data_IF_324742114202
#
_entry.id   IF_324742114202
#
_cell.length_a   1.000
_cell.length_b   1.000
_cell.length_c   1.000
_cell.angle_alpha   90.00
_cell.angle_beta   90.00
_cell.angle_gamma   90.00
#
_symmetry.space_group_name_H-M   'P 1'
#
loop_
_entity.id
_entity.type
_entity.pdbx_description
1 polymer ?
#
# COMPACT_ATOMS: atom_id res chain seq x y z
N UNK A 1 1.59 30.55 2.32
CA UNK A 1 2.63 30.17 1.27
C UNK A 1 1.53 29.82 0.13
N UNK A 2 1.79 29.56 -1.04
CA UNK A 2 1.71 28.95 -2.18
C UNK A 2 2.63 28.32 -3.30
N UNK A 3 1.93 26.68 -3.05
CA UNK A 3 2.26 25.98 -4.04
C UNK A 3 1.93 25.67 -4.85
N UNK A 4 3.03 25.21 -6.16
CA UNK A 4 2.90 24.98 -7.56
C UNK A 4 3.55 24.11 -8.25
N UNK A 5 3.63 23.01 -8.81
CA UNK A 5 4.45 22.20 -9.77
C UNK A 5 5.31 23.04 -10.12
N UNK A 6 6.60 22.84 -10.19
CA UNK A 6 7.98 23.22 -10.86
C UNK A 6 7.68 21.98 -12.63
N UNK A 7 6.71 22.95 -13.40
CA UNK A 7 6.59 22.53 -14.74
C UNK A 7 8.03 22.14 -15.85
N UNK A 8 9.13 22.57 -15.43
CA UNK A 8 10.76 23.02 -16.07
C UNK A 8 10.94 21.45 -15.60
N UNK A 9 10.75 20.43 -14.73
CA UNK A 9 11.33 19.48 -14.81
C UNK A 9 10.66 18.18 -15.47
N UNK A 10 11.24 17.48 -15.77
CA UNK A 10 10.48 15.55 -16.33
C UNK A 10 9.52 15.34 -14.85
N UNK A 11 8.48 14.88 -14.91
CA UNK A 11 7.48 14.18 -13.92
C UNK A 11 8.18 13.13 -13.33
N UNK A 12 9.06 12.59 -13.62
CA UNK A 12 9.76 11.28 -12.72
C UNK A 12 10.78 12.36 -11.97
N UNK A 13 10.95 13.55 -12.33
CA UNK A 13 11.76 14.25 -11.13
C UNK A 13 11.36 15.73 -10.51
N UNK A 14 10.40 15.52 -11.12
CA UNK A 14 9.33 17.02 -10.43
C UNK A 14 8.60 17.30 -9.44
N UNK A 15 9.30 17.95 -8.75
CA UNK A 15 8.95 18.56 -7.28
C UNK A 15 7.63 20.37 -7.58
N UNK A 16 7.51 19.97 -5.90
CA UNK A 16 6.58 21.17 -5.59
C UNK A 16 7.41 22.91 -4.95
N UNK A 17 7.67 23.76 -5.96
CA UNK A 17 8.12 24.89 -5.37
C UNK A 17 7.37 26.12 -4.74
N UNK A 18 7.42 27.37 -3.73
CA UNK A 18 6.74 28.30 -3.75
C UNK A 18 7.49 29.56 -4.11
N UNK A 19 6.46 30.43 -4.26
CA UNK A 19 7.31 31.77 -4.58
C UNK A 19 5.78 32.55 -5.17
N UNK A 20 6.41 33.35 -6.55
CA UNK A 20 5.42 34.27 -7.18
C UNK A 20 4.61 33.35 -7.59
N UNK A 21 3.56 32.89 -7.30
CA UNK A 21 2.31 32.03 -8.45
C UNK A 21 2.59 32.33 -10.07
N UNK A 22 2.67 30.72 -10.46
CA UNK A 22 2.91 30.64 -11.80
C UNK A 22 1.97 31.61 -12.45
N UNK A 23 1.83 32.06 -13.78
CA UNK A 23 0.71 32.55 -15.17
C UNK A 23 -0.35 31.70 -14.77
N UNK A 24 -0.43 30.91 -14.64
CA UNK A 24 -1.34 29.49 -14.98
C UNK A 24 -2.16 29.15 -13.77
N UNK A 25 -1.86 30.32 -12.88
CA UNK A 25 -2.79 30.54 -11.25
C UNK A 25 -3.36 28.65 -10.95
N UNK A 26 -2.27 28.01 -10.85
CA UNK A 26 -2.60 26.35 -10.80
C UNK A 26 -1.63 25.96 -9.28
N UNK A 27 -2.39 26.65 -8.09
CA UNK A 27 -1.47 26.35 -7.18
C UNK A 27 -2.33 25.47 -5.70
N UNK A 28 -1.63 25.27 -4.78
CA UNK A 28 -2.25 24.53 -3.50
C UNK A 28 -1.91 24.84 -2.15
N UNK A 29 -2.45 24.68 -1.33
CA UNK A 29 -2.44 25.03 0.46
C UNK A 29 -1.28 24.61 0.61
N UNK A 30 -0.53 23.85 0.60
CA UNK A 30 0.58 23.01 1.03
C UNK A 30 1.50 22.40 0.18
N UNK A 31 2.44 22.24 0.15
CA UNK A 31 3.43 20.90 -0.71
C UNK A 31 2.92 19.97 -0.82
N UNK A 32 2.62 19.27 0.08
CA UNK A 32 1.95 17.95 0.13
C UNK A 32 1.26 17.67 -0.60
N UNK A 33 -0.32 18.62 -1.19
CA UNK A 33 -1.44 18.61 -1.62
C UNK A 33 -0.87 18.64 -3.20
N UNK A 34 -0.17 19.84 -3.07
CA UNK A 34 0.50 20.12 -4.57
C UNK A 34 1.32 18.42 -5.51
N UNK A 35 1.94 17.97 -4.61
CA UNK A 35 2.89 16.27 -4.76
C UNK A 35 1.82 15.69 -5.19
N UNK A 36 0.34 15.24 -4.56
CA UNK A 36 -0.45 14.05 -4.42
C UNK A 36 -1.30 14.82 -5.75
N UNK A 37 -1.15 16.03 -5.98
CA UNK A 37 -2.34 16.06 -7.19
C UNK A 37 -1.13 16.31 -8.53
N UNK A 38 -0.35 16.36 -8.54
CA UNK A 38 0.69 17.00 -9.89
C UNK A 38 1.90 15.63 -10.12
N UNK A 39 2.03 15.00 -9.14
CA UNK A 39 3.21 13.80 -9.27
C UNK A 39 2.61 12.42 -8.93
N UNK A 40 1.44 12.63 -8.44
CA UNK A 40 0.90 11.70 -7.89
C UNK A 40 1.37 10.12 -8.83
N UNK A 41 1.90 9.04 -7.47
CA UNK A 41 2.36 7.70 -8.57
C UNK A 41 4.00 7.68 -9.15
N UNK A 42 4.74 8.83 -8.64
CA UNK A 42 6.16 9.07 -9.20
C UNK A 42 6.66 8.04 -8.72
N UNK A 43 7.50 7.64 -9.28
CA UNK A 43 8.18 5.96 -9.10
C UNK A 43 9.40 6.72 -8.35
N UNK A 44 10.47 7.79 -8.34
CA UNK A 44 11.20 7.98 -7.79
C UNK A 44 10.93 8.53 -6.32
N UNK A 45 9.69 9.02 -6.21
CA UNK A 45 9.54 9.60 -5.11
C UNK A 45 10.42 10.96 -4.72
N UNK A 46 10.65 11.87 -5.92
CA UNK A 46 11.11 12.78 -5.36
C UNK A 46 10.59 14.08 -4.94
N UNK A 47 9.42 14.31 -5.66
CA UNK A 47 8.67 15.57 -4.76
C UNK A 47 8.16 15.34 -3.41
N UNK A 48 7.76 14.27 -2.41
CA UNK A 48 7.25 14.17 -1.36
C UNK A 48 9.07 14.26 -1.02
N UNK A 49 9.91 13.73 -1.48
CA UNK A 49 11.61 13.24 -0.88
C UNK A 49 12.01 15.45 -0.55
N UNK A 50 11.47 15.82 -1.19
CA UNK A 50 11.93 17.06 -1.24
C UNK A 50 11.13 18.68 -0.41
N UNK A 51 10.29 17.98 0.07
CA UNK A 51 8.84 18.93 1.20
C UNK A 51 10.60 19.00 2.09
N UNK A 52 10.01 20.22 2.93
CA UNK A 52 9.98 20.89 3.89
C UNK A 52 10.29 19.31 5.47
N UNK A 53 8.98 19.26 5.24
CA UNK A 53 8.65 18.14 6.38
C UNK A 53 8.36 16.93 5.36
N UNK A 54 9.09 15.99 4.79
CA UNK A 54 8.83 14.68 3.97
C UNK A 54 7.98 13.86 4.67
N UNK A 55 6.89 13.22 4.07
CA UNK A 55 6.34 11.84 4.74
C UNK A 55 7.33 11.15 5.17
N UNK A 56 7.98 10.91 6.39
CA UNK A 56 9.04 9.56 6.68
C UNK A 56 8.13 8.46 5.82
N UNK A 57 8.50 7.83 5.21
CA UNK A 57 8.20 6.48 4.77
C UNK A 57 7.99 5.65 6.17
N UNK A 58 6.72 5.28 6.52
CA UNK A 58 6.69 4.67 7.51
C UNK A 58 7.37 3.39 7.60
N UNK A 59 8.12 3.24 9.10
CA UNK A 59 8.93 1.88 8.17
C UNK A 59 7.94 0.81 8.54
N UNK A 60 8.37 0.33 7.24
CA UNK A 60 7.44 -1.52 6.50
C UNK A 60 8.61 -2.48 6.90
N UNK A 61 8.45 -3.05 7.52
CA UNK A 61 9.34 -3.98 7.93
C UNK A 61 8.25 -5.47 7.13
N UNK A 62 8.93 -6.66 7.26
CA UNK A 62 8.61 -7.93 6.82
C UNK A 62 7.53 -8.22 8.04
N UNK A 63 7.63 -7.84 8.76
CA UNK A 63 7.36 -7.50 10.01
C UNK A 63 5.17 -7.39 10.40
N UNK A 64 5.56 -6.23 9.43
CA UNK A 64 4.19 -5.88 9.02
C UNK A 64 3.17 -6.11 7.51
N UNK A 65 4.21 -7.49 7.19
CA UNK A 65 3.31 -8.28 6.17
C UNK A 65 2.07 -8.88 7.01
N UNK A 66 0.83 -8.66 6.21
CA UNK A 66 -0.02 -9.61 7.00
C UNK A 66 -0.58 -10.46 5.83
N UNK A 67 -1.23 -11.83 5.75
CA UNK A 67 -1.91 -12.04 5.11
C UNK A 67 -3.49 -12.96 5.31
N UNK A 68 -3.69 -13.01 4.26
CA UNK A 68 -5.52 -13.40 4.70
C UNK A 68 -5.76 -14.18 3.82
N UNK A 69 -6.82 -15.37 3.62
CA UNK A 69 -6.96 -16.26 2.82
C UNK A 69 -8.19 -15.80 1.39
N UNK A 70 -7.86 -15.89 0.66
CA UNK A 70 -8.41 -15.85 -0.66
C UNK A 70 -9.33 -16.37 -1.41
N UNK A 71 -10.83 -16.64 -1.59
CA UNK A 71 -11.47 -17.76 -1.79
C UNK A 71 -11.76 -17.22 -3.25
N UNK A 72 -11.53 -17.75 -4.16
CA UNK A 72 -11.87 -17.90 -5.90
C UNK A 72 -12.85 -18.03 -6.38
N UNK A 73 -13.67 -19.05 -5.71
CA UNK A 73 -14.23 -20.02 -6.03
C UNK A 73 -14.15 -21.08 -6.15
N UNK A 74 -12.89 -21.34 -6.61
CA UNK A 74 -12.20 -23.10 -6.72
C UNK A 74 -11.32 -23.14 -5.53
N UNK A 75 -11.10 -23.88 -4.69
CA UNK A 75 -10.12 -24.18 -3.36
C UNK A 75 -9.16 -24.84 -4.01
N UNK A 76 -8.82 -25.51 -5.85
CA UNK A 76 -7.59 -25.60 -6.37
C UNK A 76 -6.62 -24.51 -6.32
N UNK A 77 -7.32 -23.02 -6.17
CA UNK A 77 -6.88 -21.67 -6.70
C UNK A 77 -7.77 -20.96 -5.93
N UNK A 78 -7.31 -20.97 -4.56
CA UNK A 78 -7.27 -20.44 -3.41
C UNK A 78 -6.13 -20.12 -3.15
N UNK A 79 -5.70 -18.80 -2.49
CA UNK A 79 -4.67 -18.35 -2.00
C UNK A 79 -4.60 -17.50 -0.91
N UNK A 80 -3.17 -17.20 -0.03
CA UNK A 80 -3.14 -16.09 0.63
C UNK A 80 -2.84 -15.17 0.26
N UNK A 81 -3.18 -13.78 0.47
CA UNK A 81 -2.75 -12.27 -0.40
C UNK A 81 -2.47 -11.54 1.00
N UNK A 82 -1.85 -10.68 0.82
CA UNK A 82 -1.12 -9.25 1.90
C UNK A 82 -1.42 -8.07 0.99
N UNK A 83 -2.17 -8.16 -0.20
CA UNK A 83 -2.91 -6.83 -0.62
C UNK A 83 -3.63 -6.31 0.12
N UNK A 84 -3.40 -4.84 0.36
CA UNK A 84 -4.82 -4.31 1.56
C UNK A 84 -5.18 -4.00 0.57
N UNK A 85 -5.69 -3.88 -0.78
CA UNK A 85 -7.31 -3.60 -1.40
C UNK A 85 -7.87 -5.08 -1.18
N UNK A 86 -7.58 -6.04 -1.29
CA UNK A 86 -7.96 -7.45 -0.98
C UNK A 86 -8.71 -7.64 0.46
N UNK A 87 -7.74 -6.96 1.36
CA UNK A 87 -8.11 -7.25 2.69
C UNK A 87 -9.65 -7.43 3.42
N UNK A 88 -10.16 -8.90 3.97
CA UNK A 88 -11.42 -8.90 4.17
C UNK A 88 -12.19 -7.65 4.70
N UNK A 89 -13.07 -7.08 4.15
CA UNK A 89 -13.63 -5.83 5.69
C UNK A 89 -14.09 -6.38 6.80
N UNK A 90 -13.84 -5.24 7.83
CA UNK A 90 -13.51 -5.02 9.15
C UNK A 90 -15.24 -5.99 9.49
N UNK A 91 -15.31 -7.12 10.32
CA UNK A 91 -16.34 -7.50 10.89
C UNK A 91 -17.13 -8.96 9.95
N UNK A 92 -16.48 -9.23 9.29
CA UNK A 92 -16.80 -10.58 8.53
C UNK A 92 -16.38 -11.85 8.78
N UNK A 93 -17.53 -12.44 9.80
CA UNK A 93 -17.26 -13.21 10.74
C UNK A 93 -16.03 -14.63 10.25
N UNK A 94 -15.36 -14.17 11.18
CA UNK A 94 -13.70 -16.18 10.69
C UNK A 94 -12.74 -15.79 9.98
N UNK A 95 -12.20 -14.94 9.90
CA UNK A 95 -10.84 -14.99 8.91
C UNK A 95 -10.16 -14.48 9.91
N UNK A 96 -9.17 -15.35 9.99
CA UNK A 96 -8.02 -15.14 10.89
C UNK A 96 -6.89 -14.52 10.02
N UNK A 97 -5.93 -13.35 9.99
CA UNK A 97 -4.89 -13.03 9.84
C UNK A 97 -3.65 -13.81 10.41
N UNK A 98 -2.33 -13.75 8.92
CA UNK A 98 -1.24 -14.68 9.51
C UNK A 98 -0.16 -13.86 9.29
N UNK A 99 1.19 -13.48 9.85
CA UNK A 99 2.14 -12.99 9.71
C UNK A 99 2.93 -13.38 8.24
N UNK A 100 2.94 -15.24 7.77
CA UNK A 100 3.55 -15.51 6.85
C UNK A 100 1.73 -16.11 5.77
N UNK A 101 2.88 -16.35 4.78
CA UNK A 101 1.72 -17.14 3.60
C UNK A 101 1.87 -18.61 4.04
N UNK A 102 2.88 -18.54 4.65
CA UNK A 102 2.91 -20.50 4.73
C UNK A 102 1.59 -20.72 5.78
N UNK A 103 1.33 -20.06 6.81
CA UNK A 103 0.94 -20.19 8.11
C UNK A 103 -0.63 -20.17 7.33
N UNK A 104 -0.99 -19.15 6.61
CA UNK A 104 -2.20 -19.23 6.23
C UNK A 104 -2.21 -20.20 4.94
N UNK A 105 -1.66 -20.74 3.84
CA UNK A 105 -2.05 -21.59 3.29
C UNK A 105 -2.40 -22.80 3.67
N UNK A 106 -1.37 -23.01 4.96
CA UNK A 106 -1.10 -24.66 5.43
C UNK A 106 -2.72 -24.82 6.08
N UNK A 107 -3.29 -23.50 7.15
CA UNK A 107 -4.80 -23.49 7.64
C UNK A 107 -5.77 -23.60 6.85
N UNK A 108 -5.74 -22.86 5.58
CA UNK A 108 -6.60 -22.50 5.09
C UNK A 108 -7.38 -23.48 3.31
N UNK A 109 -5.61 -23.80 3.00
CA UNK A 109 -5.43 -24.25 2.05
C UNK A 109 -4.43 -25.53 1.85
N UNK A 110 -4.94 -26.33 2.93
CA UNK A 110 -3.92 -27.54 3.08
C UNK A 110 -4.05 -28.84 1.94
N UNK A 111 -2.78 -29.08 1.20
CA UNK A 111 -2.86 -29.97 0.26
C UNK A 111 -3.84 -29.63 -1.26
N UNK A 112 -3.82 -28.27 -1.22
CA UNK A 112 -3.88 -28.14 -2.87
C UNK A 112 -3.12 -28.35 -4.48
N UNK A 113 -3.54 -29.02 -4.99
CA UNK A 113 -3.43 -29.60 -6.34
C UNK A 113 -2.31 -28.48 -6.74
N UNK A 114 -1.15 -28.31 -6.99
CA UNK A 114 -0.49 -27.81 -7.65
C UNK A 114 0.51 -26.85 -7.01
N UNK A 115 -0.01 -26.78 -5.38
CA UNK A 115 0.91 -26.00 -4.40
C UNK A 115 0.46 -24.49 -4.64
N UNK A 116 -1.18 -23.94 -5.13
CA UNK A 116 -1.13 -23.16 -6.15
C UNK A 116 -0.74 -21.65 -4.83
N UNK A 117 -1.44 -21.62 -3.84
CA UNK A 117 -1.35 -20.69 -2.55
C UNK A 117 0.44 -20.89 -2.13
N UNK A 118 0.96 -21.97 -2.23
CA UNK A 118 2.17 -21.05 -1.32
C UNK A 118 3.09 -21.08 -3.32
N UNK A 119 3.00 -20.95 -4.16
CA UNK A 119 3.63 -20.80 -5.33
C UNK A 119 3.49 -19.52 -5.59
N UNK A 120 2.31 -18.83 -4.82
CA UNK A 120 1.86 -17.42 -5.83
C UNK A 120 2.94 -16.06 -4.50
N UNK A 121 3.54 -15.53 -5.50
CA UNK A 121 4.23 -14.36 -5.06
C UNK A 121 3.57 -13.49 -4.15
N UNK A 122 3.99 -13.33 -2.88
CA UNK A 122 3.23 -11.96 -2.29
C UNK A 122 3.00 -10.62 -2.93
N UNK A 123 2.18 -9.91 -2.90
CA UNK A 123 2.24 -8.50 -3.25
C UNK A 123 3.24 -7.41 -2.26
N UNK A 124 4.51 -7.83 -3.10
CA UNK A 124 5.72 -6.61 -2.50
C UNK A 124 5.29 -5.09 -2.40
N UNK A 125 4.50 -4.65 -2.03
CA UNK A 125 4.50 -2.81 -2.78
C UNK A 125 2.87 -2.31 -1.88
N UNK A 126 3.46 -1.06 -1.20
CA UNK A 126 2.46 -0.29 -0.79
C UNK A 126 1.67 -0.50 0.31
N UNK A 127 2.18 -0.14 1.91
CA UNK A 127 1.89 0.39 2.66
C UNK A 127 0.53 -0.79 3.14
N UNK A 128 0.98 -1.90 3.98
CA UNK A 128 -0.63 -2.54 4.66
C UNK A 128 -0.68 -1.34 5.72
N UNK A 129 -2.34 -1.31 5.75
CA UNK A 129 -2.96 -0.51 6.31
C UNK A 129 -2.67 -1.30 7.89
N UNK A 130 -2.22 -0.04 8.33
CA UNK A 130 -1.71 -0.42 9.95
C UNK A 130 -3.16 -1.45 10.47
N UNK A 131 -2.13 -2.73 11.48
CA UNK A 131 -3.20 -3.51 11.56
C UNK A 131 -3.99 -2.98 12.94
N UNK A 132 -5.11 -2.73 12.60
CA UNK A 132 -5.95 -2.31 13.46
C UNK A 132 -5.95 -3.79 14.32
N UNK A 133 -5.49 -3.73 15.93
CA UNK A 133 -5.99 -5.38 16.66
C UNK A 133 -6.96 -5.69 16.55
N UNK A 134 -6.79 -6.64 15.81
CA UNK A 134 -8.26 -7.45 15.88
C UNK A 134 -7.71 -8.38 17.05
N UNK A 135 -8.45 -8.53 17.86
CA UNK A 135 -8.82 -8.87 19.27
C UNK A 135 -9.19 -10.61 18.46
N UNK A 136 -8.10 -11.59 18.49
CA UNK A 136 -8.55 -13.13 18.77
C UNK A 136 -8.92 -13.18 20.45
N UNK A 137 -10.18 -13.92 20.43
CA UNK A 137 -10.43 -15.05 21.23
C UNK A 137 -10.31 -16.41 21.03
N UNK A 138 -9.50 -17.22 21.49
CA UNK A 138 -9.51 -18.60 21.38
C UNK A 138 -10.19 -19.23 22.30
N UNK A 139 -11.29 -20.35 21.74
CA UNK A 139 -12.51 -20.66 22.24
C UNK A 139 -13.59 -20.27 23.03
#
# INVERSE_FOLDING_TARGET
IKWFPDWSKAWTDGVCISGAAPPSGYTFASQAECCLNAYAGQTSGACLANMDSPPTAAPFTVADLVFYPIYTGDWSTGYCDNDPDKAPTVGSLGVSIFTTQAECCDLYFPNQPGRFCKTRVPFEGSLAPTPAPIYFYPK
#
